data_IF_782430761231
#
_entry.id   IF_782430761231
#
_cell.length_a   1.000
_cell.length_b   1.000
_cell.length_c   1.000
_cell.angle_alpha   90.00
_cell.angle_beta   90.00
_cell.angle_gamma   90.00
#
_symmetry.space_group_name_H-M   'P 1'
#
loop_
_entity.id
_entity.type
_entity.pdbx_description
1 polymer ?
#
# COMPACT_ATOMS: atom_id res chain seq x y z
N UNK A 1 -21.28 26.25 15.87
CA UNK A 1 -20.45 26.95 17.09
C UNK A 1 -19.21 25.68 16.72
N UNK A 2 -18.28 26.04 17.00
CA UNK A 2 -16.97 26.31 17.26
C UNK A 2 -16.82 25.20 18.57
N UNK A 3 -17.07 23.92 18.53
CA UNK A 3 -16.59 22.71 19.70
C UNK A 3 -14.66 23.47 20.38
N UNK A 4 -14.85 24.07 21.51
CA UNK A 4 -13.79 24.47 22.72
C UNK A 4 -12.64 22.78 21.82
N UNK A 5 -11.82 23.00 21.39
CA UNK A 5 -11.20 21.96 21.42
C UNK A 5 -9.70 22.37 22.18
N UNK A 6 -9.90 21.71 23.39
CA UNK A 6 -8.91 21.81 24.18
C UNK A 6 -7.66 21.16 23.76
N UNK A 7 -6.40 22.04 23.88
CA UNK A 7 -5.27 21.20 23.30
C UNK A 7 -3.94 21.31 24.25
N UNK A 8 -2.99 20.15 23.66
CA UNK A 8 -2.07 20.17 25.21
C UNK A 8 -0.81 21.00 24.15
N UNK A 9 0.34 20.86 24.86
CA UNK A 9 1.53 21.54 24.13
C UNK A 9 2.45 20.47 23.85
N UNK A 10 3.22 19.87 22.70
CA UNK A 10 4.11 19.64 22.36
C UNK A 10 5.71 20.52 22.17
N UNK A 11 6.88 19.72 22.18
CA UNK A 11 7.75 19.97 22.05
C UNK A 11 8.86 19.41 20.78
N UNK A 12 9.22 19.88 20.23
CA UNK A 12 10.67 19.67 19.06
C UNK A 12 11.14 20.26 19.28
N UNK A 13 12.24 20.08 18.30
CA UNK A 13 13.58 20.71 17.76
C UNK A 13 13.34 21.76 17.75
N UNK A 14 12.19 22.59 16.66
CA UNK A 14 11.42 24.10 16.02
C UNK A 14 10.72 24.90 17.59
N UNK A 15 10.53 23.81 18.44
CA UNK A 15 10.27 24.91 19.72
C UNK A 15 8.41 24.26 19.78
N UNK A 16 7.65 24.76 20.82
CA UNK A 16 6.24 24.43 20.97
C UNK A 16 5.49 24.65 20.13
N UNK A 17 4.43 23.63 19.62
CA UNK A 17 3.12 23.83 19.48
C UNK A 17 2.11 23.17 19.86
N UNK A 18 0.93 23.14 19.23
CA UNK A 18 -0.54 23.15 19.95
C UNK A 18 -0.85 22.07 19.21
N UNK A 19 -0.90 20.95 19.95
CA UNK A 19 -1.83 20.27 19.47
C UNK A 19 -3.34 19.37 20.16
N UNK A 20 -4.05 19.17 19.44
CA UNK A 20 -5.40 18.60 19.89
C UNK A 20 -5.28 17.69 20.99
N UNK A 21 -5.71 17.75 22.11
CA UNK A 21 -5.63 16.70 23.43
C UNK A 21 -6.05 15.64 23.07
N UNK A 22 -6.80 15.15 22.37
CA UNK A 22 -7.40 13.64 22.06
C UNK A 22 -6.65 13.31 20.78
N UNK A 23 -5.62 13.98 20.22
CA UNK A 23 -5.39 13.71 18.90
C UNK A 23 -3.71 12.42 19.83
N UNK A 24 -3.60 11.25 18.53
CA UNK A 24 -2.40 10.31 19.29
C UNK A 24 -1.11 11.22 18.68
N UNK A 25 -0.94 11.81 17.42
CA UNK A 25 0.13 12.59 16.66
C UNK A 25 0.83 13.79 17.47
N UNK A 26 1.83 13.49 17.49
CA UNK A 26 2.65 14.91 18.23
C UNK A 26 3.23 16.00 17.49
N UNK A 27 4.29 16.77 17.85
CA UNK A 27 4.83 18.37 17.47
C UNK A 27 4.72 17.53 15.85
N UNK A 28 5.49 17.22 15.16
CA UNK A 28 6.24 17.01 13.59
C UNK A 28 4.78 16.94 13.23
N UNK A 29 3.75 16.14 13.06
CA UNK A 29 2.38 15.72 12.66
C UNK A 29 1.48 17.40 12.50
N UNK A 30 1.59 17.75 13.49
CA UNK A 30 0.73 18.69 13.85
C UNK A 30 1.79 20.18 12.73
N UNK A 31 3.14 19.84 12.86
CA UNK A 31 3.29 20.66 11.76
C UNK A 31 3.31 20.44 10.24
N UNK A 32 3.27 19.67 10.07
CA UNK A 32 2.70 18.37 8.74
C UNK A 32 1.12 19.36 8.06
N UNK A 33 0.20 19.28 9.57
CA UNK A 33 -0.81 19.56 9.08
C UNK A 33 -0.64 21.25 8.74
N UNK A 34 -0.17 21.62 9.60
CA UNK A 34 -0.32 23.37 9.36
C UNK A 34 0.81 23.60 7.72
N UNK A 35 1.63 22.82 7.48
CA UNK A 35 2.36 23.34 6.68
C UNK A 35 2.14 22.85 5.02
N UNK A 36 1.29 21.63 4.95
CA UNK A 36 0.81 21.18 3.76
C UNK A 36 -0.86 20.87 3.82
N UNK A 37 -1.46 22.36 3.56
CA UNK A 37 -2.84 22.05 3.65
C UNK A 37 -3.34 21.71 2.10
N UNK A 38 -2.77 21.38 1.09
CA UNK A 38 -2.60 20.97 0.03
C UNK A 38 -3.58 20.62 -0.70
N UNK A 39 -4.69 19.22 -0.81
CA UNK A 39 -5.67 18.66 -1.32
C UNK A 39 -6.76 18.17 -0.71
N UNK A 40 -6.62 17.90 0.39
CA UNK A 40 -7.40 17.50 1.51
C UNK A 40 -7.24 16.07 1.72
N UNK A 41 -6.48 15.68 0.35
CA UNK A 41 -7.25 13.99 0.21
C UNK A 41 -5.99 13.09 1.37
N UNK A 42 -6.52 12.12 1.87
CA UNK A 42 -5.81 11.19 2.73
C UNK A 42 -5.27 10.18 2.42
N UNK A 43 -4.33 9.01 3.27
CA UNK A 43 -4.26 7.85 2.93
C UNK A 43 -5.33 7.01 3.32
N UNK A 44 -6.48 7.43 2.82
CA UNK A 44 -8.31 6.62 3.03
C UNK A 44 -8.23 6.25 1.81
N UNK A 45 -7.86 5.47 0.99
CA UNK A 45 -8.75 5.21 -0.25
C UNK A 45 -9.96 4.41 0.25
N UNK A 46 -10.97 4.52 -1.06
CA UNK A 46 -12.12 4.23 -1.03
C UNK A 46 -12.33 2.30 -0.33
N UNK A 47 -11.31 1.51 -0.89
CA UNK A 47 -10.99 0.27 -0.34
C UNK A 47 -10.49 -0.12 0.86
N UNK A 48 -10.10 1.05 1.40
CA UNK A 48 -8.77 1.10 2.80
C UNK A 48 -8.13 1.92 2.93
N UNK A 49 -7.23 1.40 4.17
CA UNK A 49 -6.04 2.79 4.84
C UNK A 49 -4.57 1.33 4.13
N UNK A 50 -4.53 1.13 3.19
CA UNK A 50 -3.67 -0.10 2.97
C UNK A 50 -1.86 -0.01 3.52
N UNK A 51 -2.32 1.46 2.95
CA UNK A 51 -0.46 2.29 3.23
C UNK A 51 -0.47 2.62 4.48
N UNK A 52 -1.38 2.85 5.69
CA UNK A 52 -1.34 3.23 6.73
C UNK A 52 -0.92 1.38 7.89
N UNK A 53 -1.90 0.51 7.41
CA UNK A 53 -1.43 -0.93 7.52
C UNK A 53 -0.18 -1.44 7.17
N UNK A 54 0.48 -0.88 6.15
CA UNK A 54 1.75 -1.36 6.16
C UNK A 54 2.41 -0.48 7.13
N UNK A 55 2.57 0.70 7.15
CA UNK A 55 3.47 1.02 7.98
C UNK A 55 3.42 1.00 9.60
N UNK A 56 2.05 0.29 9.70
CA UNK A 56 1.58 -0.34 11.06
C UNK A 56 2.81 -1.90 11.18
N UNK A 57 2.34 -2.53 10.02
CA UNK A 57 3.52 -3.84 9.72
C UNK A 57 4.81 -3.60 9.95
N UNK A 58 5.16 -2.88 9.26
CA UNK A 58 6.84 -1.87 9.61
C UNK A 58 7.25 -1.61 10.51
N UNK A 59 6.41 -0.95 11.43
CA UNK A 59 6.94 -0.74 13.04
C UNK A 59 6.99 -2.24 13.97
N UNK A 60 5.35 -2.99 13.27
CA UNK A 60 5.69 -3.68 14.48
C UNK A 60 6.72 -4.84 13.90
N UNK A 61 7.37 -5.43 12.52
CA UNK A 61 8.24 -5.83 12.33
C UNK A 61 9.36 -5.61 12.55
N UNK A 62 9.46 -4.65 13.02
CA UNK A 62 11.11 -3.80 13.45
C UNK A 62 11.26 -3.47 14.87
N UNK A 63 10.16 -3.54 15.66
CA UNK A 63 10.09 -3.49 17.04
C UNK A 63 10.78 -5.18 17.57
N UNK A 64 9.74 -5.98 16.82
CA UNK A 64 10.48 -7.60 16.51
C UNK A 64 11.54 -7.87 16.11
N UNK A 65 12.13 -7.32 15.30
CA UNK A 65 13.85 -7.36 14.45
C UNK A 65 14.70 -6.54 15.76
N UNK A 66 14.43 -5.65 16.07
CA UNK A 66 14.85 -4.82 17.40
C UNK A 66 15.19 -5.45 18.34
N UNK A 67 14.01 -6.04 18.76
CA UNK A 67 13.84 -7.17 20.37
C UNK A 67 14.86 -8.38 19.74
N UNK A 68 14.82 -8.84 19.05
CA UNK A 68 15.73 -10.22 18.56
C UNK A 68 17.32 -9.75 18.40
N UNK A 69 17.87 -8.63 18.13
CA UNK A 69 18.77 -8.04 17.70
C UNK A 69 19.40 -7.44 19.06
N UNK A 70 18.64 -7.46 20.47
CA UNK A 70 19.19 -7.05 21.42
C UNK A 70 19.67 -5.28 21.41
N UNK A 71 18.19 -4.76 20.32
CA UNK A 71 18.70 -2.92 20.74
C UNK A 71 17.43 -2.43 21.21
N UNK A 72 16.29 -3.48 21.41
CA UNK A 72 15.03 -3.13 22.20
C UNK A 72 15.02 -4.09 22.99
N UNK A 73 14.22 -3.42 24.55
CA UNK A 73 14.00 -4.14 25.33
C UNK A 73 12.76 -4.98 25.49
N UNK A 74 12.57 -6.06 26.23
CA UNK A 74 11.59 -7.01 26.17
C UNK A 74 9.87 -5.90 26.00
N UNK A 75 9.94 -5.44 27.06
CA UNK A 75 9.12 -4.60 27.48
C UNK A 75 8.75 -3.44 27.05
N UNK A 76 9.35 -2.75 25.87
CA UNK A 76 9.04 -1.78 25.14
C UNK A 76 8.89 -2.24 23.52
N UNK A 77 9.60 -3.73 23.62
CA UNK A 77 8.73 -4.20 21.95
C UNK A 77 7.62 -4.74 21.98
N UNK A 78 6.78 -4.92 22.92
CA UNK A 78 5.91 -5.52 23.20
C UNK A 78 5.04 -4.83 23.29
N UNK A 79 5.10 -3.45 23.92
CA UNK A 79 4.28 -2.28 23.83
C UNK A 79 4.32 -1.67 22.80
N UNK A 80 5.37 -1.76 21.77
CA UNK A 80 5.23 -1.06 20.67
C UNK A 80 4.83 -1.90 19.75
N UNK A 81 4.59 -3.13 19.66
CA UNK A 81 4.36 -4.46 18.88
C UNK A 81 2.72 -4.20 19.33
N UNK A 82 2.08 -4.30 20.33
CA UNK A 82 0.52 -4.03 20.61
C UNK A 82 0.40 -2.94 20.13
N UNK A 83 0.55 -1.96 20.07
CA UNK A 83 0.69 -0.45 19.41
C UNK A 83 0.56 -0.57 18.15
N UNK A 84 1.61 -1.19 17.82
CA UNK A 84 1.45 -1.28 16.17
C UNK A 84 0.38 -2.15 15.31
N UNK A 85 -0.32 -3.24 16.04
CA UNK A 85 -1.22 -3.89 15.74
C UNK A 85 -2.50 -3.36 15.66
N UNK A 86 -2.38 -1.92 16.67
CA UNK A 86 -3.93 -1.24 16.28
C UNK A 86 -4.20 -0.26 15.30
N UNK A 87 -2.77 0.15 14.74
CA UNK A 87 -2.55 0.61 13.61
C UNK A 87 -2.83 -0.45 12.08
N UNK A 88 -2.07 -1.76 11.96
CA UNK A 88 -2.60 -2.36 11.58
C UNK A 88 -4.20 -2.88 11.48
N UNK A 89 -4.76 -2.72 12.58
CA UNK A 89 -6.06 -3.18 12.41
C UNK A 89 -6.86 -2.08 12.00
N UNK A 90 -6.61 -0.86 11.42
CA UNK A 90 -7.48 0.18 11.65
C UNK A 90 -8.16 0.81 12.68
N UNK A 91 -7.77 0.89 13.66
CA UNK A 91 -8.55 1.20 14.99
C UNK A 91 -8.18 2.20 15.40
N UNK A 92 -6.89 3.21 14.77
CA UNK A 92 -6.71 4.77 14.92
C UNK A 92 -6.38 5.13 13.66
N UNK A 93 -7.12 5.18 12.91
CA UNK A 93 -6.79 5.40 11.52
C UNK A 93 -7.54 7.13 11.47
N UNK A 94 -8.09 7.78 12.36
CA UNK A 94 -8.63 9.27 12.43
C UNK A 94 -7.53 9.61 13.04
N UNK A 95 -6.24 9.14 13.44
CA UNK A 95 -5.16 9.81 14.15
C UNK A 95 -3.71 9.91 13.03
N UNK A 96 -3.87 9.54 11.50
CA UNK A 96 -3.57 9.87 10.27
C UNK A 96 -4.36 10.80 9.11
N UNK A 97 -3.88 12.02 9.73
CA UNK A 97 -4.83 13.62 9.50
C UNK A 97 -3.73 13.92 8.29
N UNK A 98 -2.73 13.70 7.47
CA UNK A 98 -1.77 14.45 6.57
C UNK A 98 -1.91 14.02 5.25
N UNK A 99 -2.05 15.06 4.68
CA UNK A 99 -2.14 15.04 3.52
C UNK A 99 -1.34 14.41 2.37
N UNK A 100 -2.05 13.18 1.42
CA UNK A 100 -0.89 12.94 0.51
C UNK A 100 0.22 13.88 -0.19
N UNK A 101 -0.36 14.99 -0.60
CA UNK A 101 0.76 15.84 -0.77
C UNK A 101 1.46 16.66 0.29
N UNK A 102 2.55 16.00 0.61
CA UNK A 102 3.59 16.78 1.68
C UNK A 102 5.03 16.76 1.64
N UNK A 103 5.84 16.47 2.02
CA UNK A 103 7.39 16.24 2.12
C UNK A 103 7.75 15.28 0.78
N UNK A 104 8.42 15.70 -0.11
CA UNK A 104 8.73 14.51 -1.40
C UNK A 104 9.09 13.01 -0.65
N UNK A 105 9.88 13.00 -0.05
CA UNK A 105 10.08 11.54 1.10
C UNK A 105 9.03 10.79 1.72
N UNK A 106 8.20 11.22 1.81
CA UNK A 106 7.08 10.84 2.61
C UNK A 106 7.34 10.81 4.16
N UNK A 107 8.41 11.79 4.76
CA UNK A 107 8.58 11.86 6.62
C UNK A 107 7.88 11.93 7.09
N UNK A 108 6.75 12.94 6.75
CA UNK A 108 5.95 13.98 7.26
C UNK A 108 4.71 12.36 8.12
N UNK A 109 4.64 11.01 6.73
CA UNK A 109 3.75 10.47 7.18
C UNK A 109 4.26 9.23 8.00
N UNK A 110 5.87 8.73 7.84
CA UNK A 110 6.59 8.25 8.52
C UNK A 110 6.38 8.58 9.86
N UNK A 111 6.88 10.10 10.57
CA UNK A 111 6.96 9.94 11.75
C UNK A 111 5.54 10.68 12.25
N UNK A 112 4.15 10.38 11.66
CA UNK A 112 2.97 9.98 11.99
C UNK A 112 2.74 9.27 12.72
N UNK A 113 3.35 7.90 11.61
CA UNK A 113 3.34 6.53 12.57
C UNK A 113 4.11 6.32 13.66
N UNK A 114 5.28 6.93 13.59
CA UNK A 114 6.12 7.13 14.84
C UNK A 114 5.52 7.76 15.67
N UNK A 115 5.00 8.87 15.73
CA UNK A 115 4.41 9.73 17.13
C UNK A 115 2.99 9.24 17.78
N UNK A 116 2.23 8.46 16.49
CA UNK A 116 0.49 7.42 16.96
C UNK A 116 1.41 5.94 17.79
N UNK A 117 2.24 5.57 17.00
CA UNK A 117 2.47 4.41 18.10
C UNK A 117 3.26 4.58 19.22
N UNK A 118 4.56 5.39 19.51
CA UNK A 118 4.66 6.15 20.76
C UNK A 118 3.79 6.54 21.66
N UNK A 119 3.03 7.17 21.57
CA UNK A 119 1.87 8.07 22.29
C UNK A 119 1.12 6.68 22.81
N UNK A 120 0.94 5.75 21.87
CA UNK A 120 -0.02 4.57 22.40
C UNK A 120 0.85 3.58 23.25
N UNK A 121 2.39 3.60 23.09
CA UNK A 121 2.90 2.62 23.58
C UNK A 121 3.27 3.46 24.95
N UNK A 122 3.58 4.25 25.08
CA UNK A 122 3.93 5.41 26.33
C UNK A 122 2.80 5.24 27.32
N UNK A 123 1.49 5.16 26.96
CA UNK A 123 0.32 4.96 27.75
C UNK A 123 0.23 3.75 28.25
N UNK A 124 0.33 2.65 27.55
CA UNK A 124 0.83 1.08 27.91
C UNK A 124 1.63 0.87 28.76
N UNK A 125 2.79 1.35 28.96
CA UNK A 125 4.44 1.20 29.73
C UNK A 125 3.93 2.19 30.92
N UNK A 126 3.34 3.27 31.35
CA UNK A 126 3.28 4.54 31.91
C UNK A 126 5.04 5.59 31.65
N UNK A 127 5.64 4.98 31.20
CA UNK A 127 7.02 5.82 31.12
C UNK A 127 6.91 6.46 29.44
N UNK A 128 7.84 7.28 29.17
CA UNK A 128 7.77 7.81 27.91
C UNK A 128 8.54 6.98 26.68
N UNK A 129 8.00 6.78 25.60
CA UNK A 129 8.46 6.41 24.23
C UNK A 129 8.88 7.20 23.08
N UNK A 130 10.10 6.95 23.16
CA UNK A 130 10.52 7.99 21.87
C UNK A 130 10.10 7.70 20.31
N UNK A 131 9.48 8.84 19.59
CA UNK A 131 9.27 8.04 18.32
C UNK A 131 10.27 7.80 17.62
N UNK A 132 11.51 8.52 17.39
CA UNK A 132 12.70 8.55 17.30
C UNK A 132 13.98 7.43 17.31
N UNK A 133 13.65 7.34 18.60
CA UNK A 133 14.84 6.51 19.08
C UNK A 133 14.19 5.16 19.33
N UNK A 134 13.12 5.13 19.75
CA UNK A 134 12.14 3.58 20.09
C UNK A 134 11.28 3.37 18.60
N UNK A 135 10.83 3.82 18.33
CA UNK A 135 9.55 3.55 16.92
C UNK A 135 10.20 3.24 15.85
N UNK A 136 11.51 4.37 15.74
CA UNK A 136 11.81 4.22 14.52
C UNK A 136 13.57 3.76 14.44
N UNK A 137 13.65 3.04 15.20
CA UNK A 137 14.78 2.46 15.64
C UNK A 137 15.65 1.50 14.39
N UNK A 138 16.82 1.76 14.17
CA UNK A 138 17.31 1.20 12.62
C UNK A 138 16.75 1.35 11.61
N UNK A 139 15.78 2.39 11.56
CA UNK A 139 15.21 3.17 10.19
C UNK A 139 15.33 4.22 10.00
N UNK A 140 15.31 4.79 8.56
CA UNK A 140 14.66 6.05 8.04
C UNK A 140 13.67 6.02 7.29
N UNK A 141 13.05 7.75 7.13
CA UNK A 141 12.10 7.72 6.11
C UNK A 141 12.16 6.91 4.49
N UNK A 142 13.43 7.32 4.60
CA UNK A 142 14.38 6.78 2.90
C UNK A 142 13.67 5.44 2.94
N UNK A 143 14.12 4.55 3.91
CA UNK A 143 13.92 3.49 3.54
C UNK A 143 12.01 2.61 3.89
N UNK A 144 11.78 3.56 4.95
CA UNK A 144 10.29 3.02 5.50
C UNK A 144 9.92 3.20 4.12
N UNK A 145 9.55 4.14 3.66
CA UNK A 145 8.42 5.06 2.83
C UNK A 145 8.30 3.78 1.25
N UNK A 146 9.46 3.66 0.48
CA UNK A 146 9.26 2.68 -0.40
C UNK A 146 9.06 1.49 -0.10
N UNK A 147 9.00 0.83 1.44
CA UNK A 147 9.28 -0.59 1.70
C UNK A 147 7.39 -0.08 2.06
N UNK A 148 7.03 0.81 2.84
CA UNK A 148 5.27 0.75 2.48
C UNK A 148 4.60 0.56 1.32
N UNK A 149 5.17 1.43 0.36
CA UNK A 149 4.47 1.80 -0.74
C UNK A 149 4.40 -0.13 -1.53
N UNK A 150 5.64 -0.47 -1.26
CA UNK A 150 5.99 -2.14 -1.75
C UNK A 150 4.85 -2.86 -0.97
N UNK A 151 4.71 -2.85 0.26
CA UNK A 151 3.84 -3.98 1.20
C UNK A 151 2.50 -3.51 1.29
N UNK A 152 2.22 -2.16 0.84
CA UNK A 152 0.68 -2.16 0.59
C UNK A 152 0.04 -2.34 -0.68
N UNK A 153 1.23 -2.08 -1.53
CA UNK A 153 0.58 -2.99 -2.85
C UNK A 153 0.15 -4.30 -2.82
N UNK A 154 1.46 -5.31 -2.35
CA UNK A 154 1.40 -6.37 -2.24
C UNK A 154 0.08 -6.81 -1.80
N UNK A 155 -0.57 -6.25 -0.48
CA UNK A 155 -1.68 -6.77 0.49
C UNK A 155 -2.85 -6.30 -0.23
N UNK A 156 -2.94 -4.84 -1.44
CA UNK A 156 -3.89 -4.61 -2.03
C UNK A 156 -4.71 -5.53 -3.92
N UNK A 157 -2.84 -6.48 -3.92
CA UNK A 157 -2.94 -6.84 -4.98
C UNK A 157 -3.29 -8.59 -4.57
N UNK A 158 -3.06 -9.36 -3.41
CA UNK A 158 -3.30 -10.41 -2.95
C UNK A 158 -4.75 -10.11 -2.17
N UNK A 159 -5.20 -9.42 -1.47
CA UNK A 159 -6.20 -9.27 -1.02
C UNK A 159 -7.71 -9.28 -1.61
N UNK A 160 -7.30 -8.55 -2.86
CA UNK A 160 -8.62 -7.82 -3.73
C UNK A 160 -7.94 -8.09 -5.64
N UNK A 161 -7.13 -7.34 -5.85
CA UNK A 161 -7.13 -7.26 -7.18
C UNK A 161 -6.71 -9.21 -7.96
N UNK A 162 -5.94 -9.75 -7.63
CA UNK A 162 -5.82 -11.21 -8.30
C UNK A 162 -7.02 -12.10 -7.81
N UNK A 163 -7.80 -11.77 -6.43
CA UNK A 163 -8.67 -12.71 -6.08
C UNK A 163 -9.77 -12.31 -7.47
N UNK A 164 -10.20 -10.82 -7.41
CA UNK A 164 -11.48 -10.27 -8.27
C UNK A 164 -10.66 -10.60 -9.53
N UNK A 165 -9.47 -10.80 -10.63
CA UNK A 165 -9.19 -11.36 -11.67
C UNK A 165 -9.88 -12.58 -11.86
N UNK A 166 -9.52 -13.83 -10.98
CA UNK A 166 -9.80 -14.67 -10.76
C UNK A 166 -11.34 -15.32 -11.51
N UNK A 167 -12.05 -14.13 -10.82
CA UNK A 167 -13.53 -14.49 -10.66
C UNK A 167 -13.93 -14.37 -12.00
N UNK A 168 -13.42 -12.81 -12.24
CA UNK A 168 -14.03 -12.34 -13.59
C UNK A 168 -13.57 -13.41 -14.78
N UNK A 169 -12.29 -13.96 -14.48
CA UNK A 169 -11.73 -14.97 -15.46
C UNK A 169 -12.78 -16.27 -15.80
N UNK A 170 -13.14 -16.41 -14.49
CA UNK A 170 -14.03 -17.80 -14.08
C UNK A 170 -15.05 -17.69 -15.01
N UNK A 171 -15.74 -16.30 -15.04
CA UNK A 171 -17.09 -15.65 -15.32
C UNK A 171 -17.31 -16.02 -16.64
N UNK A 172 -16.15 -15.16 -16.96
CA UNK A 172 -15.67 -15.10 -18.68
C UNK A 172 -15.71 -16.15 -19.31
N UNK A 173 -15.22 -17.55 -19.22
CA UNK A 173 -14.44 -18.82 -19.60
C UNK A 173 -16.20 -19.35 -19.33
N UNK A 174 -16.67 -18.84 -18.42
CA UNK A 174 -18.12 -20.06 -17.65
C UNK A 174 -19.41 -19.52 -19.08
N UNK A 175 -19.31 -17.85 -19.37
CA UNK A 175 -20.16 -17.15 -20.50
C UNK A 175 -19.87 -18.08 -21.62
N UNK A 176 -18.37 -17.85 -21.97
CA UNK A 176 -18.00 -18.55 -23.45
C UNK A 176 -18.50 -19.89 -23.69
N UNK A 177 -18.63 -20.76 -22.33
CA UNK A 177 -18.72 -21.98 -23.07
C UNK A 177 -20.65 -22.01 -22.63
N UNK A 178 -21.28 -21.69 -21.98
CA UNK A 178 -22.39 -21.60 -22.49
C UNK A 178 -23.12 -20.93 -23.26
N UNK A 179 -22.54 -20.17 -24.39
CA UNK A 179 -22.85 -19.34 -25.64
C UNK A 179 -22.18 -20.42 -26.63
N UNK A 180 -21.79 -21.12 -26.44
CA UNK A 180 -21.23 -21.92 -27.32
C UNK A 180 -22.13 -22.30 -28.63
N UNK A 181 -21.43 -22.05 -29.77
CA UNK A 181 -22.46 -22.42 -30.88
C UNK A 181 -23.77 -21.02 -31.54
N UNK A 182 -23.38 -20.28 -30.41
CA UNK A 182 -24.65 -19.06 -31.16
C UNK A 182 -23.94 -18.25 -32.36
N UNK A 183 -24.25 -18.12 -32.89
CA UNK A 183 -23.30 -17.53 -34.25
C UNK A 183 -23.95 -15.90 -34.15
N UNK A 184 -22.91 -15.04 -34.44
CA UNK A 184 -23.19 -13.62 -34.74
C UNK A 184 -22.32 -13.03 -35.69
N UNK A 185 -22.18 -12.08 -36.22
CA UNK A 185 -21.81 -11.27 -37.01
C UNK A 185 -20.16 -10.79 -36.83
N UNK A 186 -19.14 -11.37 -37.18
CA UNK A 186 -18.07 -10.27 -37.01
C UNK A 186 -18.15 -9.46 -37.29
N UNK A 187 -17.42 -8.19 -36.62
CA UNK A 187 -17.04 -6.86 -37.39
C UNK A 187 -15.51 -6.61 -37.38
N UNK A 188 -15.30 -5.80 -38.72
CA UNK A 188 -14.09 -5.54 -38.88
C UNK A 188 -14.32 -3.96 -39.58
N UNK A 189 -13.80 -2.78 -38.58
CA UNK A 189 -13.96 -1.73 -38.90
C UNK A 189 -15.37 -0.69 -39.02
N UNK A 190 -16.09 -1.25 -37.81
CA UNK A 190 -17.80 -1.41 -37.32
C UNK A 190 -18.51 -1.95 -38.63
N UNK A 191 -17.56 -3.01 -39.96
CA UNK A 191 -18.89 -3.48 -41.18
C UNK A 191 -19.01 -4.88 -40.57
N UNK A 192 -20.08 -5.20 -41.73
CA UNK A 192 -20.43 -6.77 -41.36
C UNK A 192 -18.94 -7.65 -42.05
N UNK A 193 -18.39 -8.91 -41.40
CA UNK A 193 -17.20 -9.72 -41.87
C UNK A 193 -17.63 -10.46 -41.63
N UNK A 194 -16.76 -11.91 -41.24
CA UNK A 194 -17.19 -13.33 -41.44
C UNK A 194 -18.44 -13.78 -40.07
N UNK A 195 -18.77 -15.06 -39.93
CA UNK A 195 -19.72 -15.52 -38.99
C UNK A 195 -18.81 -15.67 -38.00
N UNK A 196 -18.64 -15.89 -36.61
CA UNK A 196 -17.94 -15.76 -35.69
C UNK A 196 -19.41 -16.57 -34.30
N UNK A 197 -18.62 -17.23 -33.57
CA UNK A 197 -19.49 -17.71 -32.54
C UNK A 197 -18.93 -16.93 -31.27
N UNK A 198 -19.83 -16.44 -30.31
CA UNK A 198 -20.32 -15.71 -29.35
C UNK A 198 -18.58 -15.95 -28.27
N UNK A 199 -18.79 -17.49 -28.29
CA UNK A 199 -17.80 -18.20 -27.44
C UNK A 199 -16.09 -18.03 -27.51
N UNK A 200 -15.75 -17.68 -28.99
CA UNK A 200 -14.77 -16.93 -29.66
C UNK A 200 -14.35 -15.53 -28.73
N UNK A 201 -15.13 -15.01 -29.22
CA UNK A 201 -15.14 -13.47 -29.10
C UNK A 201 -14.95 -13.40 -27.28
N UNK A 202 -15.88 -14.15 -26.55
CA UNK A 202 -15.42 -13.79 -25.46
C UNK A 202 -13.93 -14.78 -24.91
N UNK A 203 -13.91 -15.97 -25.25
CA UNK A 203 -12.37 -16.53 -24.74
C UNK A 203 -11.04 -15.54 -25.42
N UNK A 204 -11.43 -14.47 -26.42
CA UNK A 204 -10.47 -13.38 -26.50
C UNK A 204 -10.41 -12.19 -25.32
N UNK A 205 -11.14 -11.80 -24.74
CA UNK A 205 -11.80 -11.37 -23.80
C UNK A 205 -10.51 -11.91 -22.45
N UNK A 206 -11.11 -13.18 -22.26
CA UNK A 206 -10.35 -14.28 -21.72
C UNK A 206 -9.30 -14.21 -21.18
N UNK A 207 -8.43 -14.29 -22.43
CA UNK A 207 -7.24 -14.46 -22.27
C UNK A 207 -6.96 -12.99 -22.64
N UNK A 208 -6.88 -12.30 -22.51
CA UNK A 208 -6.44 -10.56 -22.40
C UNK A 208 -6.54 -10.39 -21.32
N UNK A 209 -6.87 -10.98 -20.33
CA UNK A 209 -7.26 -10.78 -18.48
C UNK A 209 -6.00 -11.64 -18.16
N UNK A 210 -6.51 -12.78 -18.84
CA UNK A 210 -5.44 -13.81 -18.07
C UNK A 210 -3.39 -13.44 -18.37
N UNK A 211 -3.36 -12.52 -19.47
CA UNK A 211 -2.30 -12.09 -20.02
C UNK A 211 -1.90 -11.15 -19.14
N UNK A 212 -2.49 -9.95 -18.75
CA UNK A 212 -2.62 -8.99 -17.74
C UNK A 212 -2.29 -9.73 -16.11
N UNK A 213 -3.18 -10.63 -16.08
CA UNK A 213 -2.52 -11.23 -14.30
C UNK A 213 -1.43 -11.67 -14.56
N UNK A 214 -0.61 -12.10 -16.13
CA UNK A 214 0.83 -12.96 -15.65
C UNK A 214 1.44 -11.65 -15.59
N UNK A 215 0.99 -10.24 -16.03
CA UNK A 215 2.07 -9.64 -16.27
C UNK A 215 2.12 -9.24 -14.75
N UNK A 216 1.01 -8.71 -13.86
CA UNK A 216 1.02 -7.56 -12.91
C UNK A 216 1.51 -8.94 -11.82
N UNK A 217 1.15 -10.31 -12.03
CA UNK A 217 2.20 -11.13 -11.07
C UNK A 217 3.33 -11.12 -11.25
N UNK A 218 4.15 -11.21 -12.41
CA UNK A 218 5.04 -10.75 -13.06
C UNK A 218 6.21 -9.74 -12.10
N UNK A 219 5.43 -8.65 -12.12
CA UNK A 219 5.97 -6.98 -11.59
C UNK A 219 5.62 -7.17 -10.17
N UNK A 220 5.31 -8.09 -9.53
CA UNK A 220 4.43 -8.11 -8.09
C UNK A 220 5.50 -8.64 -7.20
N UNK A 221 6.27 -9.74 -8.18
CA UNK A 221 7.79 -10.37 -7.61
C UNK A 221 8.70 -9.41 -7.05
N UNK A 222 8.90 -8.41 -8.27
CA UNK A 222 9.91 -7.36 -7.58
C UNK A 222 9.63 -6.55 -6.24
N UNK A 223 8.12 -6.07 -6.32
CA UNK A 223 7.73 -5.71 -5.10
C UNK A 223 7.99 -6.37 -3.56
N UNK A 224 8.19 -7.64 -4.02
CA UNK A 224 8.96 -8.51 -2.43
C UNK A 224 10.29 -7.82 -2.28
N UNK A 225 11.03 -7.11 -2.99
CA UNK A 225 12.07 -6.70 -2.34
C UNK A 225 12.74 -5.81 -1.59
N UNK A 226 12.58 -5.61 -0.72
CA UNK A 226 12.38 -4.26 0.62
C UNK A 226 13.16 -3.30 0.40
N UNK A 227 13.26 -2.38 0.45
CA UNK A 227 14.79 -1.73 0.90
C UNK A 227 14.62 -1.29 2.22
N UNK A 228 13.90 -2.04 3.44
CA UNK A 228 13.99 -1.67 4.90
C UNK A 228 15.31 -2.06 5.43
N UNK A 229 16.19 -1.16 6.03
CA UNK A 229 17.52 -1.94 6.40
C UNK A 229 18.67 -1.14 5.66
N UNK A 230 18.50 -0.36 4.09
CA UNK A 230 19.24 0.48 4.11
C UNK A 230 19.15 1.74 4.67
N UNK A 231 18.60 1.98 5.49
CA UNK A 231 18.56 3.79 6.22
C UNK A 231 18.36 4.92 5.47
N UNK A 232 19.31 5.97 6.43
CA UNK A 232 19.38 7.03 5.44
C UNK A 232 19.41 6.95 3.80
N UNK A 233 21.08 6.58 3.61
CA UNK A 233 21.18 6.12 2.28
C UNK A 233 21.67 4.77 1.27
N UNK A 234 21.44 3.93 2.08
CA UNK A 234 21.31 2.31 1.67
C UNK A 234 22.96 2.22 1.92
N UNK A 235 23.60 2.49 2.76
CA UNK A 235 24.49 1.75 3.70
C UNK A 235 24.41 1.40 5.50
N UNK A 236 23.09 0.86 5.66
CA UNK A 236 22.50 0.83 6.80
C UNK A 236 23.57 1.36 8.35
N UNK A 237 23.23 2.49 8.00
CA UNK A 237 23.97 3.57 8.96
C UNK A 237 22.81 3.65 10.35
N UNK A 238 23.85 3.18 11.51
CA UNK A 238 23.01 3.07 12.84
C UNK A 238 21.93 1.39 12.59
N UNK A 239 22.11 0.96 11.97
CA UNK A 239 21.73 -0.54 11.91
C UNK A 239 22.25 -1.53 11.86
N UNK A 240 21.80 -2.86 12.80
CA UNK A 240 22.50 -4.08 12.70
C UNK A 240 22.78 -4.59 11.47
N UNK A 241 23.55 -5.29 11.36
CA UNK A 241 24.07 -5.70 9.47
C UNK A 241 23.20 -7.08 9.67
N UNK A 242 22.32 -7.66 10.77
CA UNK A 242 21.00 -8.71 10.37
C UNK A 242 20.07 -8.02 10.72
N UNK A 243 19.50 -6.64 10.35
CA UNK A 243 18.28 -5.94 10.69
C UNK A 243 17.25 -6.13 9.53
N UNK A 244 17.77 -5.75 8.44
CA UNK A 244 16.74 -6.38 7.15
C UNK A 244 16.73 -7.63 6.87
N UNK A 245 17.18 -8.77 7.55
CA UNK A 245 17.18 -9.72 7.54
C UNK A 245 15.97 -10.39 8.48
N UNK A 246 15.85 -9.83 9.59
CA UNK A 246 15.50 -10.41 10.50
C UNK A 246 14.00 -9.64 10.69
N UNK A 247 14.03 -8.24 9.61
CA UNK A 247 12.45 -7.37 9.99
C UNK A 247 11.75 -8.19 8.22
N UNK A 248 12.48 -9.04 7.49
CA UNK A 248 11.86 -9.72 6.13
C UNK A 248 11.03 -10.74 6.98
N UNK A 249 11.76 -11.39 8.06
CA UNK A 249 11.55 -12.53 8.75
C UNK A 249 9.97 -12.40 9.15
N UNK A 250 10.11 -11.17 10.16
CA UNK A 250 8.87 -11.17 11.01
C UNK A 250 7.63 -10.41 10.31
N UNK A 251 8.01 -9.66 8.68
CA UNK A 251 6.68 -9.17 7.97
C UNK A 251 6.19 -10.48 7.47
N UNK A 252 6.89 -11.15 7.01
CA UNK A 252 6.25 -12.82 6.27
C UNK A 252 5.62 -13.29 7.57
N UNK A 253 6.01 -13.81 8.92
CA UNK A 253 5.64 -14.31 10.18
C UNK A 253 4.14 -13.59 10.32
N UNK A 254 3.98 -12.40 9.90
CA UNK A 254 2.28 -11.80 10.52
C UNK A 254 1.58 -11.47 9.19
N UNK A 255 2.27 -10.94 8.35
CA UNK A 255 1.67 -11.00 7.17
C UNK A 255 1.04 -11.83 5.54
N UNK A 256 2.31 -13.16 6.34
CA UNK A 256 2.01 -13.72 4.97
C UNK A 256 2.60 -13.50 3.48
N UNK A 257 3.17 -12.54 3.80
CA UNK A 257 3.81 -11.78 2.44
C UNK A 257 5.44 -12.31 2.54
N UNK A 258 5.84 -13.46 1.24
CA UNK A 258 7.09 -13.46 1.30
C UNK A 258 8.48 -12.36 0.55
N UNK A 259 8.10 -11.87 1.72
CA UNK A 259 9.60 -10.38 1.40
C UNK A 259 10.96 -10.82 1.31
N UNK A 260 11.50 -10.47 0.99
CA UNK A 260 12.96 -10.29 1.67
C UNK A 260 13.58 -9.01 0.89
N UNK A 261 14.96 -9.04 1.51
CA UNK A 261 15.65 -8.05 1.53
C UNK A 261 16.35 -7.57 0.05
N UNK A 262 16.29 -6.50 -0.62
CA UNK A 262 16.70 -5.75 -1.65
C UNK A 262 18.13 -6.17 -1.74
N UNK A 263 18.38 -6.72 -2.66
CA UNK A 263 20.13 -7.33 -3.03
C UNK A 263 20.61 -5.86 -3.20
N UNK A 264 20.36 -4.86 -3.34
CA UNK A 264 21.18 -3.67 -3.38
C UNK A 264 19.90 -2.37 -2.96
N UNK A 265 20.81 -1.60 -1.65
CA UNK A 265 19.98 -0.62 -0.74
C UNK A 265 19.27 0.54 -1.85
N UNK A 266 20.78 0.79 -2.02
CA UNK A 266 20.91 2.32 -2.61
C UNK A 266 20.13 1.96 -3.68
N UNK A 267 19.79 0.64 -4.91
CA UNK A 267 19.16 1.22 -6.32
C UNK A 267 17.69 1.29 -5.16
N UNK A 268 17.11 0.54 -4.54
CA UNK A 268 15.58 0.47 -3.42
C UNK A 268 15.37 1.93 -3.00
N UNK A 269 16.32 2.86 -2.53
CA UNK A 269 15.93 4.16 -1.97
C UNK A 269 16.02 5.01 -2.86
N UNK A 270 17.25 4.97 -4.41
CA UNK A 270 16.90 6.17 -5.07
C UNK A 270 15.83 6.32 -6.21
N UNK A 271 15.25 4.99 -6.29
CA UNK A 271 14.29 5.33 -7.32
C UNK A 271 13.02 3.73 -7.07
N UNK A 272 11.80 4.00 -7.33
CA UNK A 272 10.74 3.60 -7.51
C UNK A 272 10.18 2.35 -8.50
N UNK A 273 11.77 1.83 -9.30
CA UNK A 273 11.61 1.31 -10.58
C UNK A 273 10.47 0.15 -10.81
N UNK A 274 10.14 -0.66 -9.18
CA UNK A 274 8.93 -1.92 -9.70
C UNK A 274 8.14 -1.30 -9.03
N UNK A 275 7.54 -0.34 -8.44
CA UNK A 275 5.88 0.36 -8.32
C UNK A 275 5.72 0.81 -9.58
N UNK A 276 6.72 1.63 -10.24
CA UNK A 276 6.49 1.89 -11.98
C UNK A 276 6.19 0.80 -12.86
N UNK A 277 7.18 0.02 -12.71
CA UNK A 277 6.66 -1.45 -13.36
C UNK A 277 5.45 -2.05 -12.86
N UNK A 278 4.75 -2.24 -11.70
CA UNK A 278 3.54 -2.69 -11.15
C UNK A 278 2.32 -1.87 -11.90
N UNK A 279 2.82 -0.17 -11.63
CA UNK A 279 1.71 1.10 -11.88
C UNK A 279 1.31 0.51 -13.54
N UNK A 280 2.83 0.64 -14.23
CA UNK A 280 2.57 0.11 -15.96
C UNK A 280 1.70 -1.36 -16.63
N UNK A 281 1.79 -2.20 -15.47
CA UNK A 281 0.78 -3.68 -15.61
C UNK A 281 -0.54 -3.21 -15.20
N UNK A 282 -1.05 -2.51 -14.31
CA UNK A 282 -1.96 -1.77 -13.92
C UNK A 282 -2.99 -1.07 -14.91
N UNK A 283 -1.66 -0.55 -15.70
CA UNK A 283 -2.39 0.35 -16.56
C UNK A 283 -2.80 -0.12 -17.70
N UNK A 284 -1.87 -1.59 -18.17
CA UNK A 284 -2.32 -2.84 -19.26
C UNK A 284 -3.42 -3.19 -18.98
N UNK A 285 -4.00 -3.76 -17.68
CA UNK A 285 -5.51 -3.98 -17.35
C UNK A 285 -6.56 -3.06 -17.58
N UNK A 286 -6.24 -1.78 -16.62
CA UNK A 286 -7.15 -0.99 -16.99
C UNK A 286 -7.53 -0.66 -18.69
N UNK A 287 -6.95 -0.48 -19.76
CA UNK A 287 -6.82 -0.60 -21.01
C UNK A 287 -7.66 -1.82 -21.71
N UNK A 288 -7.21 -2.84 -21.00
CA UNK A 288 -8.27 -4.35 -21.78
C UNK A 288 -9.61 -4.41 -21.09
N UNK A 289 -9.71 -3.27 -20.00
CA UNK A 289 -11.11 -3.89 -19.20
C UNK A 289 -11.81 -2.30 -20.03
N UNK A 290 -11.55 -1.68 -20.63
CA UNK A 290 -12.35 -0.29 -21.25
C UNK A 290 -12.45 -0.69 -22.56
N UNK A 291 -11.40 -1.89 -23.07
CA UNK A 291 -11.89 -2.65 -24.51
C UNK A 291 -12.96 -3.67 -24.01
N UNK A 292 -13.21 -4.18 -23.30
CA UNK A 292 -13.94 -5.24 -23.07
C UNK A 292 -15.58 -4.38 -22.75
N UNK A 293 -15.36 -3.41 -21.73
CA UNK A 293 -16.82 -2.52 -21.60
C UNK A 293 -17.26 -1.66 -22.91
N UNK A 294 -16.02 -1.26 -23.50
CA UNK A 294 -16.35 -0.80 -25.21
C UNK A 294 -17.21 -1.39 -26.09
N UNK A 295 -16.59 -3.24 -26.33
CA UNK A 295 -17.08 -4.18 -27.47
C UNK A 295 -18.82 -4.28 -26.48
N UNK A 296 -18.40 -4.69 -25.04
CA UNK A 296 -19.94 -4.94 -24.17
C UNK A 296 -21.09 -3.61 -24.92
N UNK A 297 -20.74 -2.49 -24.68
CA UNK A 297 -21.62 -1.00 -25.26
C UNK A 297 -22.10 -1.18 -26.58
N UNK A 298 -20.99 -1.42 -27.73
CA UNK A 298 -20.96 -1.42 -29.23
C UNK A 298 -21.78 -2.69 -29.49
N UNK A 299 -21.98 -3.98 -28.58
CA UNK A 299 -22.53 -5.33 -28.72
C UNK A 299 -24.41 -4.69 -28.23
N UNK A 300 -24.39 -4.34 -27.45
CA UNK A 300 -25.61 -4.24 -26.62
C UNK A 300 -26.52 -2.61 -27.14
N UNK A 301 -26.36 -1.88 -28.60
CA UNK A 301 -26.34 -1.20 -29.23
C UNK A 301 -27.76 -1.35 -30.03
N UNK A 302 -28.63 -1.62 -29.11
CA UNK A 302 -30.12 -1.62 -29.24
C UNK A 302 -30.82 -2.06 -30.41
N UNK A 303 -32.07 -2.95 -30.54
CA UNK A 303 -32.17 -3.79 -32.02
C UNK A 303 -32.82 -2.83 -33.00
N UNK A 304 -33.59 -1.47 -32.56
CA UNK A 304 -34.24 -1.02 -33.75
C UNK A 304 -33.22 0.34 -34.20
N UNK A 305 -32.57 0.89 -33.74
CA UNK A 305 -31.07 1.95 -34.05
C UNK A 305 -29.79 1.59 -33.57
N UNK A 306 -29.62 0.40 -33.55
CA UNK A 306 -28.29 -0.06 -33.16
C UNK A 306 -27.40 0.18 -34.41
N UNK A 307 -26.16 0.09 -34.20
CA UNK A 307 -25.33 -0.49 -35.41
C UNK A 307 -25.41 -1.16 -36.19
N UNK A 308 -25.84 -0.70 -37.28
CA UNK A 308 -25.91 -2.12 -38.93
C UNK A 308 -24.81 -2.33 -39.23
#
# INVERSE_FOLDING_TARGET
MKKNQSFRIEKDSLGEVKVPKKALWGAQTQRAIENFPISGIKFKFPFGSSFIKALGLIKYSAAVANQDLGNLTIKKANALKASAKMVIAGEVDEHFPLDVFQTGSGTSTNMNANEVIANLASKRLGEVVSPNDDVNMSQSSNDTIPTAICISALLDMEELLLPGLDILIKEMDTKAKKLKGTIKTGRTHLMDAMPIDFAQEISGWSAQLKSCKNAIVAANKRMLELPQGGTAVGTGVNSHKNFSKSFCEAVEKISGLKVKSTPNFFQGLSSHDNAAELSSALKNLSLVLMKICNDLRWMNSGPLTGLS
#
